data_IF_282593783220
#
_entry.id   IF_282593783220
#
_cell.length_a   1.000
_cell.length_b   1.000
_cell.length_c   1.000
_cell.angle_alpha   90.00
_cell.angle_beta   90.00
_cell.angle_gamma   90.00
#
_symmetry.space_group_name_H-M   'P 1'
#
loop_
_entity.id
_entity.type
_entity.pdbx_description
1 polymer ?
#
# COMPACT_ATOMS: atom_id res chain seq x y z
N UNK A 1 108.73 -126.52 22.52
CA UNK A 1 108.06 -125.71 20.64
C UNK A 1 107.19 -125.07 20.86
N UNK A 2 107.43 -123.90 20.58
CA UNK A 2 106.03 -122.79 20.55
C UNK A 2 104.42 -122.90 20.75
N UNK A 3 104.17 -121.84 21.10
CA UNK A 3 103.46 -120.73 21.64
C UNK A 3 102.17 -120.84 20.57
N UNK A 4 100.59 -121.35 20.92
CA UNK A 4 99.78 -120.91 20.67
C UNK A 4 98.92 -119.93 21.42
N UNK A 5 98.52 -119.04 21.33
CA UNK A 5 98.20 -118.05 21.72
C UNK A 5 96.68 -117.89 22.22
N UNK A 6 96.46 -117.94 23.48
CA UNK A 6 94.48 -117.78 24.23
C UNK A 6 93.91 -117.70 23.56
N UNK A 7 92.68 -118.07 23.19
CA UNK A 7 91.71 -117.82 22.27
C UNK A 7 90.44 -116.91 23.20
N UNK A 8 91.19 -116.77 24.36
CA UNK A 8 90.17 -115.95 25.70
C UNK A 8 90.49 -114.21 25.35
N UNK A 9 91.98 -113.89 24.66
CA UNK A 9 92.74 -112.78 24.92
C UNK A 9 92.08 -112.23 23.14
N UNK A 10 91.72 -113.20 22.16
CA UNK A 10 91.15 -112.28 21.24
C UNK A 10 89.71 -112.33 21.31
N UNK A 11 88.75 -113.23 22.01
CA UNK A 11 87.62 -112.69 21.91
C UNK A 11 87.21 -111.88 23.11
N UNK A 12 87.78 -111.27 24.19
CA UNK A 12 87.96 -109.98 24.62
C UNK A 12 88.35 -108.94 23.92
N UNK A 13 89.32 -108.59 22.56
CA UNK A 13 89.32 -107.54 22.11
C UNK A 13 88.22 -107.24 21.16
N UNK A 14 87.59 -108.43 20.40
CA UNK A 14 86.73 -108.07 19.86
C UNK A 14 85.86 -107.69 20.05
N UNK A 15 84.98 -108.45 21.75
CA UNK A 15 84.19 -107.74 22.58
C UNK A 15 84.18 -105.70 22.77
N UNK A 16 85.64 -105.92 22.94
CA UNK A 16 86.02 -104.24 23.09
C UNK A 16 85.61 -103.34 22.03
N UNK A 17 86.08 -104.28 21.00
CA UNK A 17 86.01 -103.38 19.31
C UNK A 17 84.26 -103.20 18.95
N UNK A 18 83.44 -104.53 19.27
CA UNK A 18 82.22 -104.49 19.40
C UNK A 18 81.56 -103.52 20.16
N UNK A 19 81.66 -103.55 21.36
CA UNK A 19 81.20 -101.86 22.01
C UNK A 19 81.14 -101.11 21.85
N UNK A 20 82.92 -100.76 21.69
CA UNK A 20 83.28 -99.00 20.63
C UNK A 20 82.01 -99.34 19.57
N UNK A 21 82.13 -99.97 18.24
CA UNK A 21 80.93 -99.87 17.43
C UNK A 21 79.81 -99.69 17.97
N UNK A 22 78.90 -100.30 18.60
CA UNK A 22 77.79 -100.43 18.97
C UNK A 22 77.55 -98.85 19.78
N UNK A 23 78.71 -98.22 20.06
CA UNK A 23 78.78 -96.83 20.88
C UNK A 23 78.65 -95.90 19.94
N UNK A 24 79.43 -96.24 18.49
CA UNK A 24 79.61 -95.07 17.59
C UNK A 24 77.69 -95.41 16.67
N UNK A 25 77.61 -96.24 16.65
CA UNK A 25 76.26 -96.71 16.28
C UNK A 25 75.53 -96.53 16.89
N UNK A 26 75.03 -96.24 18.21
CA UNK A 26 74.00 -95.38 19.01
C UNK A 26 74.08 -93.99 19.19
N UNK A 27 75.66 -93.73 19.34
CA UNK A 27 76.07 -92.32 18.63
C UNK A 27 75.47 -91.54 17.71
N UNK A 28 75.45 -91.94 16.94
CA UNK A 28 75.20 -91.50 15.27
C UNK A 28 73.48 -91.49 14.99
N UNK A 29 72.71 -92.42 15.69
CA UNK A 29 71.29 -92.49 15.92
C UNK A 29 70.28 -91.50 16.66
N UNK A 30 71.37 -91.20 17.72
CA UNK A 30 70.86 -90.19 18.58
C UNK A 30 70.05 -88.93 17.92
N UNK A 31 69.26 -88.46 18.07
CA UNK A 31 68.59 -87.03 17.40
C UNK A 31 68.79 -86.61 19.24
N UNK A 32 69.17 -85.46 18.42
CA UNK A 32 69.44 -84.65 20.05
C UNK A 32 68.12 -83.40 20.06
N UNK A 33 67.20 -83.91 20.72
CA UNK A 33 66.52 -82.62 20.70
C UNK A 33 66.11 -81.49 21.07
N UNK A 34 66.23 -80.16 19.97
CA UNK A 34 66.54 -78.99 20.55
C UNK A 34 65.29 -78.00 20.93
N UNK A 35 64.67 -78.02 22.03
CA UNK A 35 63.99 -77.32 22.37
C UNK A 35 64.02 -76.16 22.96
N UNK A 36 63.68 -75.22 22.31
CA UNK A 36 63.58 -74.16 21.91
C UNK A 36 62.46 -72.80 22.56
N UNK A 37 62.52 -73.18 23.68
CA UNK A 37 61.90 -72.40 25.01
C UNK A 37 61.83 -71.05 24.35
N UNK A 38 60.89 -70.72 23.18
CA UNK A 38 60.39 -69.17 23.19
C UNK A 38 59.61 -68.16 23.48
N UNK A 39 59.60 -67.34 24.06
CA UNK A 39 58.85 -66.54 24.83
C UNK A 39 58.10 -65.41 24.17
N UNK A 40 56.96 -66.52 23.34
CA UNK A 40 56.09 -65.36 22.34
C UNK A 40 54.76 -64.73 22.92
N UNK A 41 54.49 -63.81 22.50
CA UNK A 41 53.34 -62.93 23.38
C UNK A 41 52.23 -63.22 22.21
N UNK A 42 51.02 -63.68 22.18
CA UNK A 42 49.81 -63.01 21.53
C UNK A 42 49.62 -62.06 21.16
N UNK A 43 49.84 -61.44 19.98
CA UNK A 43 49.18 -60.31 19.72
C UNK A 43 48.06 -60.10 19.11
N UNK A 44 46.76 -59.46 19.25
CA UNK A 44 45.34 -58.96 18.35
C UNK A 44 46.38 -58.94 16.72
N UNK A 45 45.69 -59.05 16.12
CA UNK A 45 46.31 -59.36 14.44
C UNK A 45 46.12 -57.83 14.05
N UNK A 46 45.03 -57.27 14.56
CA UNK A 46 44.36 -55.99 14.45
C UNK A 46 44.95 -55.08 15.37
N UNK A 47 44.99 -53.31 15.35
CA UNK A 47 44.57 -52.66 16.40
C UNK A 47 43.53 -52.58 16.96
N UNK A 48 43.99 -52.33 18.28
CA UNK A 48 43.00 -52.21 19.49
C UNK A 48 42.43 -51.40 19.78
N UNK A 49 41.14 -50.98 19.38
CA UNK A 49 40.22 -49.57 19.28
C UNK A 49 39.89 -49.38 20.61
N UNK A 50 40.27 -48.62 21.11
CA UNK A 50 39.33 -48.12 22.71
C UNK A 50 37.74 -47.17 22.13
N UNK A 51 37.03 -47.83 22.60
CA UNK A 51 35.82 -47.31 22.14
C UNK A 51 35.80 -45.94 23.04
N UNK A 52 35.39 -44.93 22.71
CA UNK A 52 34.72 -43.85 23.73
C UNK A 52 33.63 -42.94 23.27
N UNK A 53 32.77 -42.28 24.01
CA UNK A 53 32.19 -41.42 23.89
C UNK A 53 32.30 -40.06 23.21
N UNK A 54 31.91 -39.50 22.29
CA UNK A 54 31.97 -37.96 21.75
C UNK A 54 31.08 -37.19 22.82
N UNK A 55 30.07 -37.41 23.48
CA UNK A 55 29.44 -36.79 24.19
C UNK A 55 29.03 -36.84 25.87
N UNK A 56 28.90 -36.30 26.42
CA UNK A 56 28.64 -36.11 27.79
C UNK A 56 27.54 -36.70 28.35
N UNK A 57 27.29 -37.62 29.23
CA UNK A 57 25.89 -37.99 29.42
C UNK A 57 25.80 -39.10 30.45
N UNK A 58 24.90 -39.50 30.67
CA UNK A 58 24.87 -41.16 31.98
C UNK A 58 24.35 -42.16 31.04
N UNK A 59 24.98 -43.57 31.15
CA UNK A 59 24.96 -44.68 30.67
C UNK A 59 23.41 -45.40 30.86
N UNK A 60 22.82 -44.76 29.79
CA UNK A 60 21.34 -45.29 29.68
C UNK A 60 21.16 -46.71 30.47
N UNK A 61 21.84 -47.65 28.96
CA UNK A 61 21.33 -48.98 28.66
C UNK A 61 22.83 -49.85 27.84
N UNK A 62 23.27 -50.66 28.29
CA UNK A 62 24.60 -51.70 27.65
C UNK A 62 24.05 -52.91 27.25
N UNK A 63 24.41 -52.56 25.86
CA UNK A 63 24.11 -53.72 25.06
C UNK A 63 25.10 -54.44 24.55
N UNK A 64 26.78 -54.74 25.40
CA UNK A 64 27.53 -55.19 25.38
C UNK A 64 27.89 -56.51 26.32
N UNK A 65 28.35 -57.73 26.30
CA UNK A 65 28.99 -58.40 27.15
C UNK A 65 30.68 -58.66 26.72
N UNK A 66 31.22 -59.07 27.78
CA UNK A 66 32.66 -59.34 27.68
C UNK A 66 32.80 -60.63 26.65
N UNK A 67 33.93 -60.95 25.83
CA UNK A 67 33.96 -61.57 24.78
C UNK A 67 32.96 -61.96 23.77
N UNK A 68 32.39 -61.14 23.77
CA UNK A 68 30.91 -60.89 22.34
C UNK A 68 31.57 -60.32 21.17
N UNK A 69 31.47 -61.04 20.02
CA UNK A 69 31.71 -60.53 19.04
C UNK A 69 30.78 -59.55 18.42
N UNK A 70 31.32 -58.32 18.18
CA UNK A 70 30.32 -57.18 17.62
C UNK A 70 30.67 -56.69 16.04
N UNK A 71 29.48 -56.57 15.34
CA UNK A 71 30.00 -55.88 13.92
C UNK A 71 29.98 -54.79 13.89
N UNK A 72 30.52 -53.82 12.91
CA UNK A 72 30.60 -51.98 12.50
C UNK A 72 29.34 -51.48 12.13
N UNK A 73 29.30 -50.79 13.43
CA UNK A 73 27.84 -50.00 13.49
C UNK A 73 26.62 -50.59 14.10
N UNK A 74 27.33 -51.84 15.26
CA UNK A 74 26.56 -51.84 16.40
C UNK A 74 26.39 -51.28 17.82
N UNK A 75 25.18 -50.94 17.91
CA UNK A 75 25.51 -49.99 19.45
C UNK A 75 25.44 -50.65 20.42
N UNK A 76 26.65 -50.35 20.79
CA UNK A 76 27.58 -50.90 21.85
C UNK A 76 26.84 -50.51 23.76
N UNK A 77 26.12 -49.42 23.52
CA UNK A 77 25.43 -49.16 25.03
C UNK A 77 25.03 -47.14 24.07
N UNK A 78 23.82 -46.93 25.11
CA UNK A 78 23.32 -46.15 24.68
C UNK A 78 23.48 -44.62 25.79
N UNK A 79 23.90 -43.53 25.65
CA UNK A 79 23.92 -42.38 26.70
C UNK A 79 22.59 -41.60 26.82
N UNK A 80 22.42 -41.15 27.94
CA UNK A 80 21.47 -40.19 28.02
C UNK A 80 21.95 -39.26 28.05
N UNK A 81 21.67 -37.98 27.40
CA UNK A 81 21.91 -36.61 28.05
C UNK A 81 20.99 -35.35 27.96
N UNK A 82 20.79 -34.74 28.63
CA UNK A 82 19.38 -34.24 29.47
C UNK A 82 19.71 -32.68 28.94
N UNK A 83 21.21 -32.25 28.48
CA UNK A 83 21.38 -31.46 28.15
C UNK A 83 21.87 -30.92 26.70
N UNK A 84 21.34 -32.30 26.06
CA UNK A 84 21.64 -32.62 24.70
C UNK A 84 20.22 -32.63 24.29
N UNK A 85 19.06 -33.36 24.79
CA UNK A 85 17.76 -33.23 24.63
C UNK A 85 16.61 -31.63 24.87
N UNK A 86 17.37 -31.08 25.81
CA UNK A 86 17.07 -29.80 25.98
C UNK A 86 17.36 -28.87 24.86
N UNK A 87 18.65 -28.68 24.64
CA UNK A 87 18.93 -28.11 23.44
C UNK A 87 18.14 -28.84 22.38
N UNK A 88 17.74 -30.05 21.89
CA UNK A 88 17.30 -30.35 20.80
C UNK A 88 15.79 -29.79 20.69
N UNK A 89 15.03 -30.09 22.23
CA UNK A 89 13.71 -29.31 22.23
C UNK A 89 13.82 -27.82 22.05
N UNK A 90 15.05 -26.85 22.59
CA UNK A 90 15.42 -25.57 22.47
C UNK A 90 15.00 -25.23 20.87
N UNK A 91 15.47 -26.10 20.09
CA UNK A 91 15.56 -25.98 18.43
C UNK A 91 14.65 -26.30 17.98
N UNK A 92 14.04 -27.32 18.34
CA UNK A 92 12.62 -27.63 17.77
C UNK A 92 11.27 -26.49 17.82
N UNK A 93 11.62 -26.35 19.68
CA UNK A 93 10.84 -24.84 19.46
C UNK A 93 10.86 -23.70 18.71
N UNK A 94 12.07 -23.65 18.35
CA UNK A 94 12.44 -22.44 17.18
C UNK A 94 12.23 -22.72 15.90
N UNK A 95 12.26 -24.48 15.65
CA UNK A 95 12.09 -24.30 14.52
C UNK A 95 10.55 -24.21 13.98
N UNK A 96 9.79 -24.62 15.21
CA UNK A 96 8.04 -24.62 14.78
C UNK A 96 7.88 -23.14 14.64
N UNK A 97 8.19 -22.28 15.56
CA UNK A 97 8.40 -20.65 15.83
C UNK A 97 9.16 -20.11 14.26
N UNK A 98 9.64 -20.29 13.87
CA UNK A 98 9.84 -19.98 12.58
C UNK A 98 9.02 -20.04 11.47
N UNK A 99 8.59 -21.80 11.18
CA UNK A 99 8.05 -22.07 10.75
C UNK A 99 6.81 -21.09 9.98
N UNK A 100 6.04 -21.25 11.84
CA UNK A 100 4.78 -20.49 11.61
C UNK A 100 4.80 -19.03 11.35
N UNK A 101 6.02 -18.68 11.90
CA UNK A 101 6.20 -17.01 11.57
C UNK A 101 6.21 -16.95 9.75
N UNK A 102 7.19 -17.79 9.00
CA UNK A 102 7.57 -17.73 7.68
C UNK A 102 5.52 -18.54 6.78
N UNK A 103 5.02 -18.93 7.65
CA UNK A 103 3.62 -19.15 6.98
C UNK A 103 2.83 -17.50 7.14
N UNK A 104 2.84 -17.41 8.47
CA UNK A 104 2.10 -15.61 8.24
C UNK A 104 2.83 -14.88 7.67
N UNK A 105 4.20 -14.47 7.02
CA UNK A 105 4.61 -13.74 5.93
C UNK A 105 4.42 -13.87 4.72
N UNK A 106 3.90 -15.46 4.40
CA UNK A 106 3.62 -15.77 2.79
C UNK A 106 1.77 -15.28 3.59
N UNK A 107 1.41 -15.51 4.23
CA UNK A 107 0.05 -15.12 4.27
C UNK A 107 -0.19 -13.68 4.30
N UNK A 108 0.65 -13.17 4.98
CA UNK A 108 0.51 -11.35 5.05
C UNK A 108 1.01 -11.02 3.18
N UNK A 109 1.67 -11.32 2.86
CA UNK A 109 2.30 -11.21 1.52
C UNK A 109 1.26 -11.17 1.05
N UNK A 110 0.21 -12.47 0.44
CA UNK A 110 -1.05 -12.86 -0.45
C UNK A 110 -1.66 -11.53 0.35
N UNK A 111 -2.12 -11.18 1.52
CA UNK A 111 -3.45 -9.99 2.14
C UNK A 111 -2.76 -9.12 1.30
N UNK A 112 -1.68 -8.35 1.44
CA UNK A 112 -1.37 -7.59 0.47
C UNK A 112 -1.46 -7.46 -1.22
N UNK A 113 -0.79 -8.27 -1.36
CA UNK A 113 -1.25 -8.58 -2.85
C UNK A 113 -2.53 -8.34 -3.54
N UNK A 114 -3.35 -9.11 -2.44
CA UNK A 114 -4.98 -9.13 -3.43
C UNK A 114 -5.88 -8.07 -2.06
N UNK A 115 -5.10 -7.32 -1.54
CA UNK A 115 -6.15 -6.18 -0.73
C UNK A 115 -6.77 -6.64 0.37
N UNK A 116 -6.92 -7.67 0.79
CA UNK A 116 -7.84 -8.56 1.36
C UNK A 116 -7.25 -9.11 3.15
N UNK A 117 -7.41 -8.67 3.58
CA UNK A 117 -7.12 -9.01 5.41
C UNK A 117 -7.40 -10.87 5.61
N UNK A 118 -6.75 -11.86 5.21
CA UNK A 118 -6.90 -13.15 5.32
C UNK A 118 -6.48 -13.44 7.04
N UNK A 119 -6.00 -12.37 8.36
CA UNK A 119 -5.81 -12.73 9.15
C UNK A 119 -7.30 -12.61 10.25
N UNK A 120 -7.42 -13.07 11.29
CA UNK A 120 -8.42 -12.89 12.35
C UNK A 120 -7.79 -12.58 13.19
N UNK A 121 -9.06 -11.10 14.07
CA UNK A 121 -8.27 -10.62 15.27
C UNK A 121 -8.55 -11.50 16.36
N UNK A 122 -7.68 -12.52 16.70
CA UNK A 122 -7.51 -13.35 17.98
C UNK A 122 -6.16 -13.44 18.64
N UNK A 123 -5.48 -14.02 19.55
CA UNK A 123 -4.28 -13.98 20.02
C UNK A 123 -3.31 -14.55 19.19
N UNK A 124 -3.62 -15.63 18.59
CA UNK A 124 -2.54 -16.06 17.66
C UNK A 124 -2.07 -15.75 16.31
N UNK A 125 -3.14 -14.93 15.95
CA UNK A 125 -2.99 -13.75 14.08
C UNK A 125 -3.02 -12.32 14.42
N UNK A 126 -2.90 -11.70 15.81
CA UNK A 126 -3.26 -10.61 16.44
C UNK A 126 -2.15 -9.99 15.80
N UNK A 127 -0.67 -10.09 15.93
CA UNK A 127 0.58 -9.64 15.55
C UNK A 127 0.13 -8.95 13.73
N UNK A 128 0.11 -10.14 13.24
CA UNK A 128 0.13 -10.07 11.76
C UNK A 128 -1.65 -9.53 11.01
N UNK A 129 -2.39 -9.60 11.64
CA UNK A 129 -3.51 -8.72 11.73
C UNK A 129 -3.43 -7.07 11.62
N UNK A 130 -2.89 -6.33 12.85
CA UNK A 130 -2.56 -5.52 12.81
C UNK A 130 -1.29 -4.97 11.75
N UNK A 131 -0.58 -5.43 11.74
CA UNK A 131 0.20 -5.41 10.49
C UNK A 131 -0.31 -5.06 8.45
N UNK A 132 -1.25 -5.45 8.80
CA UNK A 132 -2.00 -5.59 7.64
C UNK A 132 -3.00 -4.15 7.67
N UNK A 133 -3.38 -3.98 8.97
CA UNK A 133 -4.37 -2.95 9.57
C UNK A 133 -3.13 -1.77 9.32
N UNK A 134 -2.46 -1.13 9.67
CA UNK A 134 -0.96 -0.29 9.24
C UNK A 134 -0.72 -0.32 8.01
N UNK A 135 -0.37 -0.70 6.96
CA UNK A 135 -0.55 -0.80 5.57
C UNK A 135 -1.86 -0.52 5.01
N UNK A 136 -3.27 -0.89 5.29
CA UNK A 136 -3.84 -0.27 4.68
C UNK A 136 -4.27 1.72 5.23
N UNK A 137 -4.30 1.54 6.79
CA UNK A 137 -4.12 3.12 7.20
C UNK A 137 -3.09 4.16 6.36
N UNK A 138 -2.17 3.54 6.01
CA UNK A 138 -1.00 4.28 5.14
C UNK A 138 -1.27 4.72 4.27
N UNK A 139 -2.58 3.83 3.72
CA UNK A 139 -3.19 4.35 2.12
C UNK A 139 -4.36 5.19 2.41
N UNK A 140 -4.94 5.48 3.50
CA UNK A 140 -6.52 6.32 3.69
C UNK A 140 -6.08 7.55 3.68
N UNK A 141 -5.01 8.18 4.07
CA UNK A 141 -4.07 9.56 4.14
C UNK A 141 -5.14 10.60 2.93
N UNK A 142 -5.26 10.16 1.57
CA UNK A 142 -6.07 10.74 0.43
C UNK A 142 -7.61 11.14 1.06
N UNK A 143 -8.03 10.40 1.69
CA UNK A 143 -9.49 10.48 1.86
C UNK A 143 -10.07 11.47 2.34
N UNK A 144 -9.51 12.52 3.04
CA UNK A 144 -10.05 13.59 3.98
C UNK A 144 -9.83 13.82 2.88
N UNK A 145 -8.54 14.63 2.01
CA UNK A 145 -8.49 15.41 1.80
C UNK A 145 -9.50 15.70 0.11
N UNK A 146 -9.63 14.37 -0.04
CA UNK A 146 -10.92 14.33 -1.48
C UNK A 146 -11.92 14.35 -0.88
N UNK A 147 -12.82 14.51 0.66
CA UNK A 147 -13.72 14.38 0.68
C UNK A 147 -14.30 16.37 1.04
N UNK A 148 -13.31 17.04 1.83
CA UNK A 148 -12.89 18.26 1.63
C UNK A 148 -13.17 18.96 0.14
N UNK A 149 -12.54 18.15 -1.01
CA UNK A 149 -12.34 18.83 -2.56
C UNK A 149 -14.15 18.76 -2.58
N UNK A 150 -14.61 17.79 -2.56
CA UNK A 150 -16.09 17.11 -2.47
C UNK A 150 -16.87 17.75 -2.32
N UNK A 151 -16.91 18.29 -1.35
CA UNK A 151 -17.53 19.49 -0.64
C UNK A 151 -17.80 20.75 -0.71
N UNK A 152 -16.42 21.40 -1.09
CA UNK A 152 -16.05 22.47 -1.76
C UNK A 152 -16.71 22.54 -3.21
N UNK A 153 -16.93 20.83 -3.66
CA UNK A 153 -17.45 21.72 -5.24
C UNK A 153 -18.90 21.16 -5.46
N UNK A 154 -19.30 20.47 -4.13
CA UNK A 154 -21.00 20.42 -3.98
C UNK A 154 -21.67 22.07 -3.77
N UNK A 155 -20.37 23.13 -2.71
CA UNK A 155 -21.21 24.41 -2.77
C UNK A 155 -20.70 25.56 -3.97
N UNK A 156 -19.67 25.29 -4.51
CA UNK A 156 -19.74 26.31 -5.78
C UNK A 156 -20.53 25.80 -6.75
N UNK A 157 -21.47 24.60 -6.75
CA UNK A 157 -22.45 23.82 -7.64
C UNK A 157 -23.84 24.51 -7.47
N UNK A 158 -24.08 24.57 -5.78
CA UNK A 158 -25.34 25.07 -5.52
C UNK A 158 -25.00 26.34 -5.92
N UNK A 159 -24.11 26.87 -5.36
CA UNK A 159 -23.89 28.79 -5.64
C UNK A 159 -24.25 28.34 -7.30
N UNK A 160 -23.67 28.16 -8.20
CA UNK A 160 -23.87 28.03 -9.79
C UNK A 160 -25.11 27.77 -9.87
N UNK A 161 -25.95 27.17 -9.30
CA UNK A 161 -27.26 26.76 -9.59
C UNK A 161 -28.26 28.21 -9.17
N UNK A 162 -28.05 28.47 -8.16
CA UNK A 162 -28.36 30.04 -7.59
C UNK A 162 -28.59 30.92 -8.13
N UNK A 163 -27.31 31.42 -8.66
CA UNK A 163 -26.60 31.93 -9.76
C UNK A 163 -27.58 31.90 -11.18
N UNK A 164 -27.65 30.64 -11.60
CA UNK A 164 -28.38 30.35 -12.85
C UNK A 164 -30.05 30.64 -12.73
N UNK A 165 -30.64 30.41 -11.69
CA UNK A 165 -31.98 30.85 -10.70
C UNK A 165 -31.99 32.07 -10.95
N UNK A 166 -31.14 33.39 -10.23
CA UNK A 166 -31.07 34.57 -10.09
C UNK A 166 -31.27 35.48 -11.96
N UNK A 167 -30.10 34.61 -12.71
CA UNK A 167 -30.65 34.89 -14.64
C UNK A 167 -31.40 34.60 -14.87
N UNK A 168 -31.91 33.22 -14.92
CA UNK A 168 -33.61 33.28 -15.13
C UNK A 168 -34.79 34.41 -14.47
N UNK A 169 -34.81 34.71 -13.20
CA UNK A 169 -35.30 35.45 -12.30
C UNK A 169 -35.28 37.04 -13.02
N UNK A 170 -33.92 37.55 -13.77
CA UNK A 170 -33.95 38.62 -14.47
C UNK A 170 -34.14 38.46 -15.86
N UNK A 171 -34.53 37.37 -16.69
CA UNK A 171 -34.67 37.26 -17.80
C UNK A 171 -36.31 36.95 -17.88
N UNK A 172 -37.12 36.44 -17.38
CA UNK A 172 -38.20 36.19 -17.56
C UNK A 172 -39.15 37.38 -16.14
N UNK A 173 -38.16 38.47 -15.78
CA UNK A 173 -39.00 39.25 -14.89
C UNK A 173 -40.21 38.60 -13.46
N UNK A 174 -39.75 37.68 -13.34
CA UNK A 174 -40.18 36.91 -12.37
C UNK A 174 -39.34 36.35 -11.03
N UNK A 175 -39.24 36.65 -10.14
CA UNK A 175 -38.50 35.94 -8.79
C UNK A 175 -39.13 34.16 -8.60
N UNK A 176 -37.95 33.82 -8.94
CA UNK A 176 -37.47 32.52 -8.85
C UNK A 176 -36.75 31.74 -7.77
N UNK A 177 -36.34 33.07 -7.16
CA UNK A 177 -35.12 32.40 -6.08
C UNK A 177 -35.83 32.24 -4.33
N UNK A 178 -35.12 31.60 -3.73
CA UNK A 178 -35.96 31.16 -2.11
C UNK A 178 -35.75 32.58 -1.60
N UNK A 179 -37.36 32.40 -1.46
CA UNK A 179 -37.58 33.70 0.05
C UNK A 179 -36.83 33.67 0.44
N UNK A 180 -36.32 35.14 0.97
CA UNK A 180 -35.31 35.25 2.06
C UNK A 180 -33.89 34.97 1.52
N UNK A 181 -33.50 34.59 0.65
CA UNK A 181 -32.13 34.59 0.02
C UNK A 181 -31.69 35.70 -0.57
N UNK A 182 -30.01 36.02 -0.26
CA UNK A 182 -29.49 36.86 -1.01
C UNK A 182 -29.54 37.03 -2.48
N UNK A 183 -29.78 35.99 -3.34
CA UNK A 183 -30.36 36.39 -4.35
C UNK A 183 -31.75 36.53 -4.99
N UNK A 184 -32.39 36.64 -3.66
CA UNK A 184 -33.91 37.49 -3.96
C UNK A 184 -33.58 38.67 -3.28
N UNK A 185 -33.08 39.12 -2.64
CA UNK A 185 -32.92 40.70 -2.24
C UNK A 185 -32.06 41.41 -3.51
N UNK A 186 -30.37 40.37 -4.45
CA UNK A 186 -30.27 40.98 -5.94
C UNK A 186 -31.53 41.15 -6.62
N UNK A 187 -32.67 40.44 -6.52
CA UNK A 187 -33.70 40.18 -7.39
C UNK A 187 -34.57 41.18 -7.11
N UNK A 188 -34.76 42.08 -5.96
CA UNK A 188 -35.52 42.81 -5.82
C UNK A 188 -34.85 44.40 -5.76
N UNK A 189 -33.66 44.53 -5.88
CA UNK A 189 -32.93 45.46 -5.94
C UNK A 189 -32.84 46.01 -7.64
N UNK A 190 -32.85 44.75 -8.27
CA UNK A 190 -32.70 44.81 -9.85
C UNK A 190 -34.34 45.36 -10.43
N UNK A 191 -35.60 44.85 -9.58
CA UNK A 191 -36.99 45.30 -9.72
C UNK A 191 -36.94 46.76 -9.26
N UNK A 192 -36.75 47.29 -8.05
CA UNK A 192 -36.58 48.79 -7.83
C UNK A 192 -36.06 49.37 -9.23
N UNK A 193 -34.84 48.93 -9.20
CA UNK A 193 -33.93 50.06 -10.07
C UNK A 193 -34.54 50.04 -11.34
N UNK A 194 -35.05 49.24 -11.72
CA UNK A 194 -36.22 49.10 -13.16
C UNK A 194 -37.25 49.84 -12.97
N UNK A 195 -38.15 50.01 -12.08
CA UNK A 195 -39.34 50.34 -11.57
C UNK A 195 -39.28 52.28 -11.49
N UNK A 196 -37.95 52.24 -11.10
CA UNK A 196 -37.25 53.97 -10.68
C UNK A 196 -37.17 54.39 -12.50
N UNK A 197 -36.63 53.34 -13.09
CA UNK A 197 -36.46 54.27 -14.97
C UNK A 197 -37.98 53.90 -15.54
N UNK A 198 -38.88 52.91 -15.15
CA UNK A 198 -40.19 52.58 -15.50
C UNK A 198 -40.99 54.18 -15.33
N UNK A 199 -40.97 54.83 -14.23
CA UNK A 199 -42.11 55.32 -13.46
C UNK A 199 -41.31 57.19 -13.80
N UNK A 200 -39.76 57.23 -14.39
CA UNK A 200 -39.18 58.29 -15.18
C UNK A 200 -39.88 58.56 -16.39
N UNK A 201 -39.98 57.14 -17.39
CA UNK A 201 -40.93 57.16 -18.56
C UNK A 201 -42.29 57.33 -18.78
N UNK A 202 -42.87 56.33 -17.59
CA UNK A 202 -44.55 56.88 -17.50
C UNK A 202 -44.97 58.73 -17.26
N UNK A 203 -43.83 59.29 -15.93
CA UNK A 203 -43.94 60.50 -16.07
C UNK A 203 -43.88 61.64 -16.88
N UNK A 204 -42.55 61.17 -18.55
CA UNK A 204 -42.44 61.58 -19.52
C UNK A 204 -43.60 62.10 -20.70
N UNK A 205 -43.79 60.62 -20.79
CA UNK A 205 -45.37 60.16 -21.56
C UNK A 205 -46.80 60.84 -21.23
N UNK A 206 -47.20 61.06 -20.02
CA UNK A 206 -47.65 61.83 -19.15
C UNK A 206 -47.70 63.33 -19.77
N UNK A 207 -46.50 63.84 -19.60
CA UNK A 207 -45.76 65.30 -19.94
C UNK A 207 -46.28 65.34 -21.14
N UNK A 208 -45.34 64.49 -22.16
CA UNK A 208 -46.08 64.60 -23.66
C UNK A 208 -47.60 64.36 -24.21
N UNK A 209 -48.26 63.78 -23.01
CA UNK A 209 -49.94 63.71 -23.33
C UNK A 209 -50.32 64.98 -23.25
N UNK A 210 -50.02 65.50 -22.50
CA UNK A 210 -50.30 66.89 -21.56
C UNK A 210 -50.33 67.75 -22.55
N UNK A 211 -48.81 68.51 -23.09
CA UNK A 211 -48.35 68.89 -24.62
C UNK A 211 -49.16 68.75 -25.85
N UNK A 212 -49.62 67.48 -26.12
CA UNK A 212 -50.20 67.24 -27.90
C UNK A 212 -51.66 67.86 -27.06
N UNK A 213 -52.35 67.55 -25.86
CA UNK A 213 -53.77 68.08 -25.82
C UNK A 213 -53.72 69.69 -26.07
N UNK A 214 -52.76 70.49 -25.27
CA UNK A 214 -52.67 71.82 -25.52
C UNK A 214 -52.69 72.34 -27.10
N UNK A 215 -51.69 71.60 -27.72
CA UNK A 215 -51.74 71.88 -29.81
C UNK A 215 -52.74 71.50 -30.02
N UNK A 216 -53.67 70.38 -29.51
CA UNK A 216 -55.25 69.92 -29.90
C UNK A 216 -56.27 71.31 -29.41
N UNK A 217 -56.18 71.88 -28.25
CA UNK A 217 -56.78 72.84 -28.11
C UNK A 217 -56.10 74.48 -28.58
N UNK A 218 -55.24 74.59 -28.98
CA UNK A 218 -54.57 75.55 -29.83
C UNK A 218 -55.06 75.65 -31.71
N UNK A 219 -55.51 74.43 -31.75
CA UNK A 219 -55.43 74.25 -33.00
C UNK A 219 -57.31 74.54 -33.16
N UNK A 220 -58.12 73.77 -32.08
CA UNK A 220 -59.23 74.29 -32.31
C UNK A 220 -59.45 75.75 -31.93
N UNK A 221 -58.67 76.77 -31.36
CA UNK A 221 -58.77 78.05 -31.20
C UNK A 221 -58.78 78.63 -32.17
N UNK A 222 -57.18 78.25 -32.97
CA UNK A 222 -57.17 78.78 -34.36
C UNK A 222 -58.07 79.10 -35.28
N UNK A 223 -59.02 77.97 -35.81
CA UNK A 223 -59.82 77.62 -36.37
C UNK A 223 -60.93 78.73 -36.17
N UNK A 224 -61.08 79.41 -34.90
CA UNK A 224 -62.36 80.30 -34.88
C UNK A 224 -61.73 81.77 -35.13
N UNK A 225 -60.52 82.13 -34.98
CA UNK A 225 -60.06 83.27 -35.54
C UNK A 225 -59.89 83.51 -37.01
N UNK A 226 -60.33 84.75 -37.11
CA UNK A 226 -60.14 85.33 -38.76
C UNK A 226 -59.33 86.53 -38.79
N UNK A 227 -58.24 87.01 -37.29
CA UNK A 227 -57.21 87.74 -37.55
C UNK A 227 -55.77 86.66 -38.24
N UNK A 228 -55.22 87.47 -39.17
CA UNK A 228 -53.98 86.24 -38.91
C UNK A 228 -52.79 86.49 -38.05
N UNK A 229 -52.77 87.85 -38.00
CA UNK A 229 -51.65 87.72 -36.67
C UNK A 229 -52.03 87.21 -35.90
N UNK A 230 -52.85 86.79 -35.40
CA UNK A 230 -53.47 86.13 -34.10
C UNK A 230 -53.33 84.11 -34.47
N UNK A 231 -53.18 83.98 -35.51
CA UNK A 231 -52.71 82.82 -35.81
C UNK A 231 -51.56 82.61 -36.04
N UNK A 232 -50.33 83.05 -36.64
CA UNK A 232 -49.06 83.24 -36.17
C UNK A 232 -48.61 83.10 -35.01
N UNK A 233 -49.42 84.08 -33.95
CA UNK A 233 -48.52 83.33 -32.67
C UNK A 233 -49.40 82.22 -32.19
N UNK A 234 -49.79 81.98 -32.36
CA UNK A 234 -50.31 80.01 -32.06
C UNK A 234 -48.89 79.42 -32.73
N UNK A 235 -48.72 79.59 -33.90
CA UNK A 235 -48.63 78.47 -34.36
C UNK A 235 -46.73 78.67 -33.95
N UNK A 236 -46.36 79.77 -33.52
CA UNK A 236 -44.98 79.92 -32.76
C UNK A 236 -45.05 79.33 -31.82
N UNK A 237 -46.14 79.22 -30.70
CA UNK A 237 -46.08 78.59 -29.78
C UNK A 237 -46.24 76.80 -30.04
N UNK A 238 -47.07 76.50 -31.14
CA UNK A 238 -47.00 75.02 -31.27
C UNK A 238 -45.99 74.45 -31.38
N UNK A 239 -45.15 75.53 -32.55
CA UNK A 239 -43.66 74.92 -32.79
C UNK A 239 -42.76 74.84 -31.36
N UNK A 240 -43.01 75.29 -30.29
CA UNK A 240 -42.40 75.90 -29.34
C UNK A 240 -42.86 74.40 -28.38
N UNK A 241 -43.75 74.19 -28.39
CA UNK A 241 -44.35 73.15 -27.75
C UNK A 241 -43.98 71.61 -28.60
N UNK A 242 -43.65 71.19 -29.94
CA UNK A 242 -43.45 70.73 -30.58
C UNK A 242 -41.45 70.16 -30.46
N UNK A 243 -40.98 71.61 -30.42
CA UNK A 243 -39.69 71.06 -29.66
C UNK A 243 -39.59 70.46 -28.34
N UNK A 244 -39.89 70.79 -27.48
CA UNK A 244 -40.37 69.98 -26.03
C UNK A 244 -40.99 69.09 -26.36
N UNK A 245 -41.83 68.46 -26.95
CA UNK A 245 -42.37 67.15 -27.55
C UNK A 245 -40.88 66.46 -27.48
N UNK A 246 -40.10 66.58 -28.96
CA UNK A 246 -39.10 66.02 -29.53
C UNK A 246 -37.90 66.17 -28.49
N UNK A 247 -37.88 66.93 -27.55
CA UNK A 247 -36.74 66.65 -26.53
C UNK A 247 -37.10 65.91 -25.13
N UNK A 248 -38.56 65.74 -24.96
CA UNK A 248 -38.87 64.45 -24.55
C UNK A 248 -38.77 63.21 -25.28
N UNK A 249 -39.34 63.23 -26.61
CA UNK A 249 -39.08 61.50 -26.98
C UNK A 249 -37.47 61.13 -27.11
N UNK A 250 -36.76 62.21 -26.97
CA UNK A 250 -34.98 61.97 -27.09
C UNK A 250 -34.69 61.46 -25.57
N UNK A 251 -35.69 62.02 -24.22
CA UNK A 251 -35.44 61.73 -22.71
C UNK A 251 -35.53 60.33 -22.65
N UNK A 252 -37.05 59.71 -23.33
CA UNK A 252 -37.77 58.49 -23.30
C UNK A 252 -36.84 57.52 -24.40
N UNK A 253 -36.92 57.84 -25.27
CA UNK A 253 -35.35 56.73 -26.17
C UNK A 253 -34.33 56.54 -24.74
N UNK A 254 -33.22 57.42 -25.04
CA UNK A 254 -32.55 57.20 -23.79
C UNK A 254 -32.43 56.29 -22.45
N UNK A 255 -34.21 56.97 -21.69
CA UNK A 255 -34.26 55.80 -20.60
C UNK A 255 -34.79 54.21 -20.69
N UNK A 256 -35.10 54.31 -21.92
CA UNK A 256 -35.36 52.92 -22.46
C UNK A 256 -34.47 52.35 -23.31
N UNK A 257 -32.89 52.88 -23.58
CA UNK A 257 -32.10 52.37 -23.62
C UNK A 257 -31.49 51.70 -22.25
N UNK A 258 -31.36 52.77 -21.41
CA UNK A 258 -31.02 52.91 -20.03
C UNK A 258 -31.23 51.03 -19.53
N UNK A 259 -33.00 51.20 -20.10
CA UNK A 259 -33.27 49.72 -19.07
C UNK A 259 -33.03 48.59 -19.98
N UNK A 260 -32.97 48.73 -21.08
CA UNK A 260 -32.41 47.12 -21.83
C UNK A 260 -30.54 47.04 -21.38
N UNK A 261 -29.94 48.48 -21.07
CA UNK A 261 -28.47 48.21 -20.84
C UNK A 261 -28.42 47.52 -19.04
N UNK A 262 -29.48 48.33 -18.32
CA UNK A 262 -29.62 47.34 -16.95
C UNK A 262 -29.65 45.63 -16.99
N UNK A 263 -30.52 45.70 -17.80
CA UNK A 263 -30.98 44.25 -17.64
C UNK A 263 -29.70 43.35 -18.52
N UNK A 264 -29.24 43.76 -19.21
CA UNK A 264 -28.10 43.39 -20.40
C UNK A 264 -26.89 43.31 -19.53
N UNK A 265 -26.46 44.62 -18.66
CA UNK A 265 -25.20 44.46 -17.44
C UNK A 265 -25.14 43.63 -16.36
N UNK A 266 -26.57 43.54 -15.86
CA UNK A 266 -27.15 42.54 -14.78
C UNK A 266 -26.91 41.06 -15.43
N UNK A 267 -27.17 40.64 -16.55
CA UNK A 267 -27.50 39.30 -16.53
C UNK A 267 -25.48 38.79 -16.66
N UNK A 268 -24.95 40.06 -17.92
CA UNK A 268 -23.34 40.05 -18.06
C UNK A 268 -22.78 39.75 -16.49
N UNK A 269 -22.82 40.79 -15.96
CA UNK A 269 -21.99 40.33 -14.32
C UNK A 269 -22.55 38.60 -13.94
N UNK A 270 -24.18 38.39 -13.74
CA UNK A 270 -24.13 37.38 -13.01
C UNK A 270 -23.59 35.67 -13.96
N UNK A 271 -23.65 36.10 -15.17
CA UNK A 271 -22.58 34.98 -16.38
C UNK A 271 -20.90 35.21 -16.22
N UNK A 272 -20.35 36.13 -16.20
CA UNK A 272 -19.11 36.38 -15.79
C UNK A 272 -18.58 35.96 -14.31
N UNK A 273 -19.65 35.80 -13.38
CA UNK A 273 -19.48 35.00 -11.83
C UNK A 273 -19.49 33.50 -12.03
N UNK A 274 -20.74 33.15 -12.75
CA UNK A 274 -20.93 31.95 -13.42
C UNK A 274 -19.59 31.27 -13.47
N UNK A 275 -19.00 31.92 -15.15
CA UNK A 275 -17.58 31.42 -15.58
C UNK A 275 -16.38 31.19 -14.74
N UNK A 276 -16.61 31.91 -13.69
CA UNK A 276 -15.16 32.41 -12.41
C UNK A 276 -15.50 30.92 -12.11
N UNK A 277 -16.89 30.82 -11.32
CA UNK A 277 -17.72 29.55 -10.73
C UNK A 277 -16.91 28.03 -11.07
N UNK A 278 -17.29 27.85 -12.88
CA UNK A 278 -16.61 26.98 -13.54
C UNK A 278 -15.00 27.15 -13.40
N UNK A 279 -14.57 27.97 -13.78
CA UNK A 279 -13.14 28.15 -13.48
C UNK A 279 -12.46 27.33 -12.63
N UNK A 280 -13.09 27.87 -11.33
CA UNK A 280 -12.61 27.20 -9.80
C UNK A 280 -13.08 25.58 -9.79
N UNK A 281 -14.48 25.42 -10.19
CA UNK A 281 -14.88 23.85 -10.68
C UNK A 281 -13.70 22.82 -11.25
N UNK A 282 -13.56 23.59 -12.48
CA UNK A 282 -12.30 22.86 -13.15
C UNK A 282 -10.48 22.88 -12.56
N UNK A 283 -10.17 23.92 -11.54
CA UNK A 283 -9.15 23.90 -10.95
C UNK A 283 -9.29 22.19 -9.77
N UNK A 284 -10.73 22.22 -9.28
CA UNK A 284 -10.76 21.13 -8.12
C UNK A 284 -10.48 20.36 -8.80
N UNK A 285 -11.61 19.81 -10.09
CA UNK A 285 -11.12 18.84 -11.02
C UNK A 285 -9.41 18.11 -11.45
N UNK A 286 -8.97 19.15 -11.89
CA UNK A 286 -7.46 19.30 -11.74
C UNK A 286 -6.71 18.41 -10.42
N UNK A 287 -7.27 19.10 -9.65
CA UNK A 287 -6.31 19.16 -8.31
C UNK A 287 -7.12 17.28 -7.77
N UNK A 288 -7.77 16.89 -7.97
CA UNK A 288 -8.51 15.62 -7.61
C UNK A 288 -7.93 14.74 -8.63
N UNK A 289 -7.94 14.90 -9.65
CA UNK A 289 -7.19 13.97 -10.51
C UNK A 289 -5.67 13.57 -10.39
N UNK A 290 -5.05 14.62 -9.60
CA UNK A 290 -3.64 14.90 -9.24
C UNK A 290 -3.53 14.16 -8.17
N UNK A 291 -4.80 14.12 -7.22
CA UNK A 291 -4.67 12.67 -6.12
C UNK A 291 -4.77 11.93 -6.01
N UNK A 292 -5.50 11.30 -7.37
CA UNK A 292 -5.69 10.36 -7.67
C UNK A 292 -4.71 9.48 -8.24
N UNK A 293 -4.03 10.04 -8.85
CA UNK A 293 -2.61 9.66 -8.61
C UNK A 293 -1.03 9.62 -8.13
N UNK A 294 -1.17 10.76 -7.08
CA UNK A 294 -0.54 10.09 -6.29
C UNK A 294 -0.73 9.53 -5.36
N UNK A 295 -1.81 9.31 -4.95
CA UNK A 295 -2.41 8.21 -3.65
C UNK A 295 -1.75 7.08 -4.41
N UNK A 296 -2.10 6.66 -5.71
CA UNK A 296 -1.90 5.09 -6.41
C UNK A 296 -0.87 4.92 -6.29
N UNK A 297 0.23 5.94 -6.47
CA UNK A 297 2.23 6.46 -6.64
C UNK A 297 2.26 5.99 -5.01
N UNK A 298 1.45 6.67 -4.12
CA UNK A 298 1.63 5.79 -2.43
C UNK A 298 1.54 4.91 -2.02
N UNK A 299 0.63 4.32 -2.79
CA UNK A 299 0.13 3.30 -2.93
C UNK A 299 1.12 2.18 -3.17
N UNK A 300 1.32 2.15 -4.34
CA UNK A 300 2.48 1.49 -5.00
C UNK A 300 3.87 1.29 -4.25
N UNK A 301 4.33 2.48 -3.86
CA UNK A 301 4.89 2.75 -2.65
C UNK A 301 5.59 1.92 -1.74
N UNK A 302 3.86 1.88 -1.03
CA UNK A 302 3.88 1.58 0.60
C UNK A 302 3.81 0.10 0.17
N UNK A 303 3.14 -0.32 -0.77
CA UNK A 303 2.94 -2.05 -0.92
C UNK A 303 4.43 -2.69 -1.42
N UNK A 304 5.18 -1.75 -2.12
CA UNK A 304 6.68 -2.34 -2.60
C UNK A 304 8.01 -2.35 -1.76
N UNK A 305 7.24 -1.16 -0.53
CA UNK A 305 8.07 -1.54 0.61
C UNK A 305 7.62 -1.94 1.87
N UNK A 306 6.34 -2.68 2.11
CA UNK A 306 6.09 -3.70 2.88
C UNK A 306 6.18 -5.09 2.33
N UNK A 307 6.62 -5.24 1.38
CA UNK A 307 6.56 -6.97 0.14
C UNK A 307 8.09 -6.58 0.33
N UNK A 308 8.99 -5.68 0.12
CA UNK A 308 10.07 -5.76 0.43
C UNK A 308 10.85 -5.86 1.62
N UNK A 309 10.34 -5.52 3.04
CA UNK A 309 10.63 -6.07 3.95
C UNK A 309 9.77 -7.90 4.28
N UNK A 310 9.13 -7.79 3.85
CA UNK A 310 8.32 -8.98 4.48
C UNK A 310 9.51 -10.30 3.51
N UNK A 311 9.97 -10.25 2.29
CA UNK A 311 10.82 -10.91 1.85
C UNK A 311 12.08 -10.64 2.60
N UNK A 312 12.52 -9.49 2.99
CA UNK A 312 14.03 -9.68 3.50
C UNK A 312 13.51 -10.33 4.88
N UNK A 313 12.64 -10.39 5.73
CA UNK A 313 12.28 -11.25 6.69
C UNK A 313 12.39 -12.49 6.42
N UNK A 314 11.85 -13.10 5.34
CA UNK A 314 11.84 -14.72 4.59
C UNK A 314 13.23 -15.03 4.90
N UNK A 315 14.15 -13.90 3.87
CA UNK A 315 15.22 -14.57 3.77
C UNK A 315 16.11 -15.26 4.64
N UNK A 316 16.08 -13.70 5.74
CA UNK A 316 16.52 -13.91 7.24
C UNK A 316 16.51 -15.16 8.00
N UNK A 317 15.06 -16.00 7.95
CA UNK A 317 14.51 -16.66 8.38
C UNK A 317 14.96 -18.06 7.89
N UNK A 318 14.92 -18.34 6.53
CA UNK A 318 15.77 -19.37 5.41
C UNK A 318 16.61 -19.63 6.06
N UNK A 319 17.99 -17.73 6.06
CA UNK A 319 19.61 -18.24 6.69
C UNK A 319 19.48 -18.97 7.47
N UNK A 320 18.43 -18.46 8.90
CA UNK A 320 18.67 -19.13 10.01
C UNK A 320 18.44 -20.47 10.12
N UNK A 321 17.78 -21.17 9.40
CA UNK A 321 17.04 -22.64 9.10
C UNK A 321 18.29 -23.57 8.35
N UNK A 322 18.60 -22.70 7.67
CA UNK A 322 20.35 -23.48 6.92
C UNK A 322 21.42 -23.44 8.22
N UNK A 323 21.66 -22.67 8.96
CA UNK A 323 22.98 -22.42 9.66
C UNK A 323 22.75 -23.51 11.19
N UNK A 324 21.49 -23.89 11.46
CA UNK A 324 21.46 -25.13 12.44
C UNK A 324 21.45 -26.22 12.10
#
# INVERSE_FOLDING_TARGET
MESKPNKLMFIFLYIIIALIVTFFIWSWFSEKEIIVKVNGVVRPDNEIKAVSNIVQGEVESVKMKNGESVSKGEVLFKIKSTELENKKNQIDEQIEYINTDNENLEKLNKSINDNTNYFENNDKEKEYYYKFQSYEAGNKVSFEEKNNIFSSKDELNNQKVELETLSKSISENKNLNKEGSTYSDQYESYISSREMIQNKIEQLENNKKALNEKIEENNKEKNKLNDENRKTIIDDKDKQINNQISQIDLEIKNNNEQLDKLKSDTLAQIKGSIDKINQNLNKLESTLSSLDESANISKDKNKTTFLAQIEEKINILNCNIKLN
#
